data_IF_004341564254
#
_entry.id   IF_004341564254
#
_cell.length_a   1.000
_cell.length_b   1.000
_cell.length_c   1.000
_cell.angle_alpha   90.00
_cell.angle_beta   90.00
_cell.angle_gamma   90.00
#
_symmetry.space_group_name_H-M   'P 1'
#
loop_
_entity.id
_entity.type
_entity.pdbx_description
1 polymer ?
#
# COMPACT_ATOMS: atom_id res chain seq x y z
N UNK A 1 -24.65 14.15 13.87
CA UNK A 1 -25.28 13.11 12.77
C UNK A 1 -26.96 13.31 12.95
N UNK A 2 -27.78 13.54 12.36
CA UNK A 2 -29.26 13.75 12.38
C UNK A 2 -29.42 11.91 12.35
N UNK A 3 -30.54 11.38 13.12
CA UNK A 3 -31.69 9.93 12.83
C UNK A 3 -31.45 9.75 11.09
N UNK A 4 -31.88 10.69 10.37
CA UNK A 4 -31.72 10.01 8.97
C UNK A 4 -30.29 10.07 8.30
N UNK A 5 -29.47 10.93 8.59
CA UNK A 5 -27.88 11.12 8.07
C UNK A 5 -27.76 9.25 8.56
N UNK A 6 -28.00 9.25 9.83
CA UNK A 6 -27.43 7.71 10.07
C UNK A 6 -28.31 6.72 9.29
N UNK A 7 -29.58 6.76 9.22
CA UNK A 7 -30.28 5.61 8.17
C UNK A 7 -29.35 5.90 7.10
N UNK A 8 -29.43 6.74 5.86
CA UNK A 8 -28.61 6.92 5.29
C UNK A 8 -27.79 6.26 4.79
N UNK A 9 -26.41 6.47 5.93
CA UNK A 9 -25.35 5.82 6.17
C UNK A 9 -25.59 4.24 6.25
N UNK A 10 -26.14 3.33 7.20
CA UNK A 10 -26.46 2.35 7.16
C UNK A 10 -27.09 1.79 6.11
N UNK A 11 -27.94 2.33 5.43
CA UNK A 11 -28.46 1.96 4.03
C UNK A 11 -26.97 1.53 2.97
N UNK A 12 -26.26 2.79 2.96
CA UNK A 12 -25.49 2.93 2.05
C UNK A 12 -24.64 1.81 2.53
N UNK A 13 -24.06 1.08 3.49
CA UNK A 13 -23.16 0.54 3.73
C UNK A 13 -23.96 -1.12 3.67
N UNK A 14 -25.10 -1.35 3.80
CA UNK A 14 -25.93 -2.53 3.31
C UNK A 14 -25.64 -2.85 1.73
N UNK A 15 -25.93 -1.33 1.01
CA UNK A 15 -25.61 -1.87 -0.34
C UNK A 15 -24.40 -2.15 -0.68
N UNK A 16 -23.27 -2.00 0.07
CA UNK A 16 -22.16 -2.44 -0.47
C UNK A 16 -21.50 -3.63 0.09
N UNK A 17 -21.98 -4.15 1.42
CA UNK A 17 -22.06 -5.44 1.71
C UNK A 17 -22.58 -6.32 0.85
N UNK A 18 -24.06 -6.42 0.28
CA UNK A 18 -24.73 -7.16 -0.46
C UNK A 18 -23.63 -7.32 -1.63
N UNK A 19 -22.88 -6.46 -2.37
CA UNK A 19 -21.69 -6.58 -3.16
C UNK A 19 -20.51 -7.35 -3.29
N UNK A 20 -20.21 -7.68 -1.83
CA UNK A 20 -18.90 -8.23 -1.04
C UNK A 20 -18.97 -9.56 -1.61
N UNK A 21 -17.84 -10.12 -2.26
CA UNK A 21 -18.33 -11.37 -3.00
C UNK A 21 -17.37 -11.89 -2.38
N UNK A 22 -16.87 -12.16 -0.82
CA UNK A 22 -16.45 -13.24 -0.37
C UNK A 22 -16.10 -12.91 1.56
N UNK A 23 -16.25 -14.04 2.39
CA UNK A 23 -15.84 -13.59 3.78
C UNK A 23 -14.80 -12.44 3.86
N UNK A 24 -13.54 -12.82 2.99
CA UNK A 24 -12.46 -12.20 3.64
C UNK A 24 -12.64 -10.04 3.34
N UNK A 25 -13.37 -10.38 1.92
CA UNK A 25 -13.49 -8.68 1.69
C UNK A 25 -14.60 -8.51 2.42
N UNK A 26 -15.51 -8.87 2.99
CA UNK A 26 -16.47 -8.79 4.35
C UNK A 26 -15.66 -8.43 5.95
N UNK A 27 -14.47 -9.07 5.99
CA UNK A 27 -14.09 -8.57 7.58
C UNK A 27 -13.01 -7.50 6.97
N UNK A 28 -12.36 -7.26 5.89
CA UNK A 28 -11.60 -6.26 5.60
C UNK A 28 -12.56 -4.59 5.87
N UNK A 29 -13.55 -5.19 5.25
CA UNK A 29 -14.95 -3.77 4.79
C UNK A 29 -14.60 -3.36 6.29
N UNK A 30 -14.89 -4.50 7.62
CA UNK A 30 -15.30 -3.77 8.45
C UNK A 30 -14.20 -3.26 9.59
N UNK A 31 -13.08 -3.86 8.99
CA UNK A 31 -11.88 -3.69 9.80
C UNK A 31 -11.43 -2.25 9.19
N UNK A 32 -11.51 -1.34 7.77
CA UNK A 32 -11.29 -0.72 7.59
C UNK A 32 -12.62 0.47 7.72
N UNK A 33 -14.21 0.37 7.86
CA UNK A 33 -14.68 0.58 8.46
C UNK A 33 -14.84 1.26 9.87
N UNK A 34 -14.21 0.40 10.75
CA UNK A 34 -13.69 0.81 12.37
C UNK A 34 -12.50 1.67 11.98
N UNK A 35 -11.53 1.82 11.50
CA UNK A 35 -10.95 2.67 10.62
C UNK A 35 -11.39 4.13 10.68
N UNK A 36 -12.00 3.79 9.69
CA UNK A 36 -13.20 5.13 9.18
C UNK A 36 -13.63 6.23 10.40
N UNK A 37 -14.46 5.47 11.17
CA UNK A 37 -14.49 5.68 12.94
C UNK A 37 -13.61 6.66 13.91
N UNK A 38 -12.57 5.53 14.09
CA UNK A 38 -11.92 5.71 15.00
C UNK A 38 -10.35 5.99 14.83
N UNK A 39 -9.97 6.80 13.68
CA UNK A 39 -8.67 7.19 12.91
C UNK A 39 -7.11 6.37 13.57
N UNK A 40 -7.82 5.06 14.41
CA UNK A 40 -6.59 4.52 15.22
C UNK A 40 -5.60 3.85 14.00
N UNK A 41 -4.45 3.96 14.01
CA UNK A 41 -3.47 3.08 12.79
C UNK A 41 -3.18 2.30 13.48
N UNK A 42 -2.69 2.21 14.69
CA UNK A 42 -2.06 0.82 15.45
C UNK A 42 -3.13 0.12 15.63
N UNK A 43 -4.01 -0.08 15.79
CA UNK A 43 -5.54 -0.80 15.79
C UNK A 43 -5.79 -1.32 14.38
N UNK A 44 -5.59 -0.44 13.50
CA UNK A 44 -5.99 -1.15 11.69
C UNK A 44 -4.96 -2.36 11.98
N UNK A 45 -3.17 -1.65 11.85
CA UNK A 45 -2.29 -2.73 11.90
C UNK A 45 -2.17 -4.00 12.64
N UNK A 46 -2.85 -3.75 13.55
CA UNK A 46 -2.97 -5.04 14.92
C UNK A 46 -4.34 -6.03 14.27
N UNK A 47 -5.18 -5.24 14.05
CA UNK A 47 -6.74 -6.05 12.80
C UNK A 47 -5.82 -6.61 11.59
N UNK A 48 -5.36 -6.42 11.11
CA UNK A 48 -4.76 -6.61 9.59
C UNK A 48 -3.81 -8.09 9.86
N UNK A 49 -3.14 -7.78 11.19
CA UNK A 49 -2.22 -8.93 11.46
C UNK A 49 -3.27 -10.38 12.41
N UNK A 50 -4.32 -9.68 13.06
CA UNK A 50 -4.88 -10.91 12.93
C UNK A 50 -5.69 -11.34 11.91
N UNK A 51 -6.57 -10.69 11.00
CA UNK A 51 -7.15 -11.40 9.55
C UNK A 51 -5.89 -12.01 8.98
N UNK A 52 -5.13 -11.74 8.77
CA UNK A 52 -3.59 -12.39 8.27
C UNK A 52 -3.16 -13.79 8.95
N UNK A 53 -3.54 -13.59 10.19
CA UNK A 53 -2.91 -14.93 11.05
C UNK A 53 -4.50 -15.99 10.56
N UNK A 54 -5.36 -15.28 10.49
CA UNK A 54 -7.00 -16.00 10.36
C UNK A 54 -6.63 -17.07 8.89
N UNK A 55 -5.89 -16.18 8.08
CA UNK A 55 -5.87 -16.40 6.71
C UNK A 55 -4.21 -17.50 6.29
N UNK A 56 -3.43 -17.61 7.57
CA UNK A 56 -2.46 -18.15 6.83
C UNK A 56 -1.61 -17.20 6.15
N UNK A 57 -1.51 -16.08 6.03
CA UNK A 57 -1.18 -15.15 4.81
C UNK A 57 0.67 -15.22 5.55
N UNK A 58 1.37 -15.44 4.34
CA UNK A 58 3.22 -15.10 5.00
C UNK A 58 3.62 -14.16 4.58
N UNK A 59 4.01 -13.20 4.98
CA UNK A 59 4.57 -11.82 4.70
C UNK A 59 6.05 -11.88 4.28
N UNK A 60 6.54 -11.33 3.27
CA UNK A 60 7.35 -11.20 2.26
C UNK A 60 8.01 -9.71 3.07
N UNK A 61 9.25 -10.02 3.80
CA UNK A 61 10.36 -8.69 4.35
C UNK A 61 11.41 -7.79 3.31
N UNK A 62 11.17 -7.45 2.37
CA UNK A 62 11.96 -7.04 1.50
C UNK A 62 13.21 -6.28 1.96
N UNK A 63 13.03 -5.60 2.86
CA UNK A 63 14.26 -5.02 3.87
C UNK A 63 15.08 -6.05 4.29
N UNK A 64 14.49 -7.40 5.30
CA UNK A 64 15.38 -7.94 5.84
C UNK A 64 15.93 -9.25 4.60
N UNK A 65 14.72 -9.53 3.79
CA UNK A 65 15.60 -10.15 2.70
C UNK A 65 17.05 -9.99 2.08
N UNK A 66 16.92 -8.77 1.71
CA UNK A 66 18.23 -7.96 1.10
C UNK A 66 19.32 -7.75 2.06
N UNK A 67 18.95 -8.00 3.56
CA UNK A 67 20.12 -7.81 4.45
C UNK A 67 20.60 -9.45 4.90
N UNK A 68 19.53 -10.40 4.43
CA UNK A 68 19.86 -11.50 4.61
C UNK A 68 20.68 -12.09 3.51
N UNK A 69 20.44 -11.69 2.48
CA UNK A 69 21.56 -11.72 1.11
C UNK A 69 22.89 -11.66 1.44
N UNK A 70 23.29 -10.45 2.50
CA UNK A 70 24.79 -9.99 2.69
C UNK A 70 25.19 -11.08 3.98
N UNK A 71 24.27 -11.52 4.87
CA UNK A 71 24.63 -12.18 6.05
C UNK A 71 23.84 -13.57 6.28
N UNK A 72 24.84 -14.28 5.71
CA UNK A 72 24.60 -15.75 5.64
C UNK A 72 24.57 -16.57 7.01
N UNK A 73 25.62 -15.84 8.06
CA UNK A 73 25.89 -16.73 9.12
C UNK A 73 25.23 -15.92 10.57
N UNK A 74 23.42 -15.86 10.38
CA UNK A 74 23.32 -15.36 11.13
C UNK A 74 22.90 -16.29 12.54
N UNK A 75 22.72 -15.97 14.10
CA UNK A 75 22.44 -16.57 14.74
C UNK A 75 21.12 -16.90 15.01
N UNK A 76 20.40 -15.43 15.01
CA UNK A 76 19.16 -14.97 15.18
C UNK A 76 18.80 -13.72 14.92
N UNK A 77 17.36 -13.34 15.19
CA UNK A 77 17.16 -12.06 15.17
C UNK A 77 16.60 -11.36 16.27
N UNK A 78 17.32 -10.13 16.61
CA UNK A 78 16.62 -9.02 18.07
C UNK A 78 15.99 -8.16 17.45
N UNK A 79 14.59 -8.01 18.12
CA UNK A 79 14.23 -6.47 18.37
C UNK A 79 14.48 -5.59 19.11
N UNK A 80 15.38 -4.48 19.27
CA UNK A 80 15.35 -3.53 20.16
C UNK A 80 14.25 -2.56 20.11
N UNK A 81 13.25 -2.33 21.48
CA UNK A 81 12.45 -1.98 21.41
C UNK A 81 11.11 -2.93 21.81
N UNK A 82 10.07 -3.14 23.12
CA UNK A 82 8.97 -3.78 23.23
C UNK A 82 8.01 -3.07 23.39
N UNK A 83 7.93 -1.75 22.39
CA UNK A 83 6.62 -0.86 22.55
C UNK A 83 6.06 -1.13 21.45
N UNK A 84 4.63 -0.96 20.90
CA UNK A 84 4.07 -0.96 19.82
C UNK A 84 4.77 -1.16 18.76
N UNK A 85 5.55 -0.64 18.44
CA UNK A 85 6.06 -1.04 16.78
C UNK A 85 6.79 -2.25 17.09
N UNK A 86 7.48 -2.59 17.85
CA UNK A 86 8.36 -3.78 17.82
C UNK A 86 7.69 -4.69 18.40
N UNK A 87 6.32 -4.95 19.10
CA UNK A 87 5.42 -6.02 19.14
C UNK A 87 5.08 -6.36 17.41
N UNK A 88 4.42 -5.59 17.13
CA UNK A 88 3.83 -5.52 15.59
C UNK A 88 5.49 -5.85 14.37
N UNK A 89 6.57 -5.79 14.57
CA UNK A 89 7.48 -6.16 13.85
C UNK A 89 7.64 -7.57 14.43
N UNK A 90 7.54 -8.24 15.78
CA UNK A 90 7.73 -9.60 15.73
C UNK A 90 6.19 -10.20 15.50
N UNK A 91 5.17 -9.76 15.51
CA UNK A 91 4.31 -9.95 14.62
C UNK A 91 4.58 -10.27 13.42
N UNK A 92 5.10 -9.50 12.35
CA UNK A 92 5.43 -9.93 10.92
C UNK A 92 6.57 -10.85 11.12
N UNK A 93 7.44 -10.62 11.56
CA UNK A 93 8.29 -12.12 11.78
C UNK A 93 7.91 -13.06 11.62
N UNK A 94 7.41 -13.31 12.95
CA UNK A 94 6.42 -14.12 13.11
C UNK A 94 5.55 -15.00 12.01
N UNK A 95 4.91 -14.29 11.22
CA UNK A 95 4.09 -14.58 10.17
C UNK A 95 5.00 -14.27 8.91
N UNK A 96 6.39 -14.65 8.46
CA UNK A 96 6.91 -14.64 7.57
C UNK A 96 7.91 -15.66 7.36
N UNK A 97 8.96 -15.73 6.45
CA UNK A 97 9.47 -17.08 6.35
C UNK A 97 10.66 -16.77 7.54
N UNK A 98 10.87 -16.01 8.05
CA UNK A 98 11.51 -15.72 9.61
C UNK A 98 11.48 -15.63 10.75
N UNK A 99 10.16 -17.14 10.73
CA UNK A 99 9.52 -17.72 11.44
C UNK A 99 10.02 -18.45 12.71
N UNK A 100 10.63 -19.12 12.10
CA UNK A 100 11.62 -20.20 12.59
C UNK A 100 12.35 -19.95 13.43
N UNK A 101 13.08 -18.53 12.67
CA UNK A 101 14.75 -18.13 13.63
C UNK A 101 14.59 -17.56 14.87
N UNK A 102 15.37 -17.93 15.97
CA UNK A 102 15.55 -17.56 17.05
C UNK A 102 15.55 -16.37 17.11
N UNK A 103 14.17 -15.75 18.04
CA UNK A 103 13.75 -14.40 18.24
C UNK A 103 13.94 -13.92 19.33
N UNK A 104 14.74 -12.93 19.68
CA UNK A 104 14.32 -11.93 21.14
C UNK A 104 14.00 -10.43 20.98
N UNK A 105 13.68 -9.87 22.12
CA UNK A 105 13.55 -8.37 22.48
C UNK A 105 14.71 -8.09 23.19
N UNK A 106 14.96 -6.71 22.93
CA UNK A 106 16.20 -5.54 23.51
C UNK A 106 15.20 -4.89 24.44
N UNK A 107 15.51 -4.63 25.55
CA UNK A 107 14.77 -2.95 26.12
C UNK A 107 15.61 -2.45 26.64
N UNK A 108 15.97 -0.83 27.05
CA UNK A 108 16.43 0.24 27.40
C UNK A 108 16.06 0.06 29.15
N UNK A 109 14.73 -0.61 29.23
CA UNK A 109 13.80 -0.38 30.60
C UNK A 109 14.51 -1.82 31.43
N UNK A 110 15.42 -1.59 32.75
CA UNK A 110 15.83 -2.86 33.35
C UNK A 110 14.40 -3.89 33.83
N UNK A 111 13.07 -3.44 33.95
CA UNK A 111 11.89 -3.69 34.60
C UNK A 111 11.44 -4.66 33.37
N UNK A 112 11.93 -4.87 32.14
CA UNK A 112 11.37 -5.56 30.86
C UNK A 112 12.40 -6.55 31.08
N UNK A 113 13.87 -6.77 31.46
CA UNK A 113 14.89 -7.93 31.32
C UNK A 113 14.37 -9.07 31.79
N UNK A 114 14.61 -10.14 31.34
CA UNK A 114 14.18 -11.71 31.46
C UNK A 114 12.61 -12.24 31.34
N UNK A 115 11.87 -10.81 31.29
CA UNK A 115 10.30 -11.07 30.92
C UNK A 115 10.35 -11.81 29.36
N UNK A 116 9.47 -12.55 28.98
CA UNK A 116 9.08 -12.81 27.85
C UNK A 116 7.49 -12.32 27.17
N UNK A 117 8.09 -11.21 26.19
CA UNK A 117 6.88 -10.95 25.82
C UNK A 117 6.88 -11.43 24.13
N UNK A 118 5.42 -11.59 24.25
CA UNK A 118 4.98 -12.38 22.66
C UNK A 118 5.42 -13.25 22.61
N UNK A 119 5.86 -14.47 23.45
CA UNK A 119 6.54 -15.11 23.58
C UNK A 119 8.03 -15.47 23.24
N UNK A 120 8.50 -14.45 23.31
CA UNK A 120 10.24 -13.96 23.22
C UNK A 120 10.97 -13.33 24.64
N UNK A 121 12.14 -13.70 24.86
CA UNK A 121 12.87 -13.28 26.17
C UNK A 121 13.39 -11.93 25.48
N UNK A 122 13.40 -10.85 27.01
CA UNK A 122 13.71 -9.71 26.22
C UNK A 122 14.99 -9.62 27.45
N UNK A 123 16.17 -9.63 26.60
CA UNK A 123 17.15 -9.11 27.23
C UNK A 123 18.00 -7.68 27.25
N UNK A 124 18.87 -7.35 27.89
CA UNK A 124 19.33 -5.84 28.30
C UNK A 124 20.21 -5.53 27.33
N UNK A 125 20.88 -4.74 27.09
CA UNK A 125 21.84 -4.12 25.79
C UNK A 125 22.72 -4.49 26.48
N UNK A 126 23.41 -4.75 27.34
CA UNK A 126 24.66 -5.19 27.57
C UNK A 126 24.69 -6.42 27.54
N UNK A 127 23.81 -7.53 27.46
CA UNK A 127 23.62 -8.88 26.68
C UNK A 127 23.66 -8.36 25.55
N UNK A 128 22.65 -7.95 24.53
CA UNK A 128 23.16 -8.06 23.20
C UNK A 128 24.69 -7.76 23.14
N UNK A 129 25.20 -6.94 23.45
CA UNK A 129 26.73 -6.89 23.45
C UNK A 129 27.99 -7.79 22.97
N UNK A 130 27.50 -8.69 24.63
CA UNK A 130 28.45 -9.74 24.94
C UNK A 130 28.00 -10.99 24.14
N UNK A 131 26.94 -11.12 24.00
CA UNK A 131 26.41 -12.46 23.79
C UNK A 131 25.76 -12.80 22.21
N UNK A 132 25.24 -11.60 21.40
CA UNK A 132 24.42 -11.93 20.68
C UNK A 132 24.94 -10.92 19.64
N UNK A 133 26.31 -10.42 19.27
CA UNK A 133 26.74 -10.16 18.13
C UNK A 133 26.80 -10.27 16.73
N UNK A 134 26.42 -11.44 16.69
CA UNK A 134 25.93 -12.68 14.76
C UNK A 134 24.59 -12.63 14.86
N UNK A 135 23.80 -12.02 15.92
CA UNK A 135 22.20 -11.78 15.24
C UNK A 135 22.31 -10.41 14.69
N UNK A 136 21.09 -10.31 13.89
CA UNK A 136 20.43 -9.21 13.22
C UNK A 136 19.42 -8.44 14.07
N UNK A 137 19.78 -7.68 14.43
CA UNK A 137 19.38 -5.87 15.01
C UNK A 137 18.39 -5.10 14.46
N UNK A 138 16.75 -5.46 14.72
CA UNK A 138 16.14 -4.75 14.20
C UNK A 138 15.88 -3.79 14.86
N UNK A 139 15.89 -2.01 14.72
CA UNK A 139 15.20 -1.12 15.52
C UNK A 139 13.76 -0.85 15.31
N UNK A 140 13.17 -1.68 17.06
CA UNK A 140 11.25 -1.45 17.06
C UNK A 140 11.36 -0.69 17.48
N UNK A 141 10.84 0.72 17.61
CA UNK A 141 11.07 1.57 17.43
C UNK A 141 10.60 3.27 16.97
N UNK A 142 9.14 3.81 16.79
CA UNK A 142 9.51 4.80 16.18
C UNK A 142 10.04 6.22 17.05
N UNK A 143 9.66 6.27 18.41
CA UNK A 143 10.29 7.44 19.06
C UNK A 143 11.36 7.57 19.67
N UNK A 144 11.82 6.17 19.88
CA UNK A 144 13.37 6.26 19.68
C UNK A 144 14.36 5.61 19.01
N UNK A 145 13.84 5.57 17.65
CA UNK A 145 15.13 5.00 17.03
C UNK A 145 16.16 5.43 16.82
N UNK A 146 16.13 6.76 16.55
CA UNK A 146 17.76 7.49 16.62
C UNK A 146 18.95 7.27 18.11
N UNK A 147 18.34 7.16 19.32
CA UNK A 147 19.11 7.03 20.27
C UNK A 147 19.21 5.53 20.28
N UNK A 148 18.47 4.67 19.75
CA UNK A 148 18.61 3.33 19.66
C UNK A 148 20.13 2.48 19.28
N UNK A 149 19.71 3.32 17.92
CA UNK A 149 20.71 3.23 16.73
C UNK A 149 22.16 4.10 17.16
N UNK A 150 22.29 4.81 17.73
CA UNK A 150 23.19 5.79 18.54
C UNK A 150 24.11 4.78 19.31
N UNK A 151 22.83 4.30 20.46
CA UNK A 151 23.71 3.09 21.51
C UNK A 151 23.73 2.28 20.44
N UNK A 152 23.85 1.69 20.16
CA UNK A 152 24.45 0.41 19.05
C UNK A 152 25.09 0.34 18.86
N UNK A 153 25.28 1.49 17.69
CA UNK A 153 27.07 1.92 17.46
C UNK A 153 28.21 2.41 18.34
N UNK A 154 27.54 3.40 19.47
CA UNK A 154 28.55 3.42 20.56
C UNK A 154 29.14 2.21 21.54
N UNK A 155 28.14 1.27 21.79
CA UNK A 155 28.32 -0.08 22.17
C UNK A 155 29.04 -1.24 21.16
N UNK A 156 29.44 -0.41 19.39
CA UNK A 156 30.31 -1.06 18.69
C UNK A 156 29.35 -2.22 18.43
N UNK A 157 28.33 -2.56 18.20
CA UNK A 157 27.41 -3.15 17.45
C UNK A 157 27.45 -3.43 16.22
N UNK A 158 27.98 -4.67 15.04
CA UNK A 158 28.16 -4.34 13.75
C UNK A 158 27.33 -3.83 13.07
N UNK A 159 27.46 -2.71 12.14
CA UNK A 159 26.56 -1.29 11.52
C UNK A 159 25.98 -2.47 10.58
N UNK A 160 26.59 -3.21 9.83
CA UNK A 160 25.83 -4.11 8.69
C UNK A 160 25.04 -5.12 9.56
N UNK A 161 24.55 -4.99 10.49
CA UNK A 161 24.10 -6.56 11.52
C UNK A 161 22.45 -5.39 11.91
N UNK A 162 22.50 -4.00 11.58
CA UNK A 162 21.65 -3.15 12.16
C UNK A 162 20.31 -2.72 11.02
N UNK A 163 19.25 -3.49 10.97
CA UNK A 163 18.13 -2.94 10.45
C UNK A 163 17.28 -1.85 11.09
N UNK A 164 17.83 -0.53 10.25
CA UNK A 164 17.08 0.45 10.70
C UNK A 164 15.69 0.80 9.51
N UNK A 165 14.61 0.97 10.43
CA UNK A 165 13.33 0.72 9.30
C UNK A 165 12.97 2.30 9.13
N UNK A 166 13.76 3.14 8.52
CA UNK A 166 13.77 4.50 8.38
C UNK A 166 13.08 5.40 9.08
N UNK A 167 12.28 6.68 8.32
CA UNK A 167 11.77 7.54 9.07
C UNK A 167 10.40 7.35 9.61
N UNK A 168 9.37 6.04 9.40
CA UNK A 168 8.35 5.59 10.12
C UNK A 168 8.70 5.04 11.02
N UNK A 169 9.68 4.13 11.65
CA UNK A 169 9.95 3.12 12.51
C UNK A 169 9.41 1.73 12.09
N UNK A 170 8.79 1.55 11.51
CA UNK A 170 8.06 0.60 11.04
C UNK A 170 8.48 -0.47 10.02
N UNK A 171 8.96 -1.66 10.13
CA UNK A 171 9.18 -3.21 8.88
C UNK A 171 8.23 -3.19 8.25
N UNK A 172 7.96 -3.14 7.47
CA UNK A 172 6.86 -3.41 6.27
C UNK A 172 7.04 -4.88 5.79
N UNK A 173 5.55 -5.58 5.46
CA UNK A 173 6.13 -6.50 4.86
C UNK A 173 4.67 -6.53 3.44
N UNK A 174 5.17 -7.38 2.61
CA UNK A 174 3.93 -7.73 1.67
C UNK A 174 3.55 -8.95 1.17
N UNK A 175 2.33 -9.20 0.81
CA UNK A 175 1.90 -11.01 -0.05
C UNK A 175 1.33 -10.45 -1.38
N UNK A 176 1.14 -11.53 -2.24
CA UNK A 176 0.39 -11.98 -3.15
C UNK A 176 1.00 -10.90 -4.26
N UNK A 177 0.32 -10.70 -5.92
CA UNK A 177 0.73 -9.84 -6.60
C UNK A 177 -0.31 -8.94 -6.32
N UNK A 178 0.10 -7.70 -6.31
CA UNK A 178 -0.44 -6.42 -6.27
C UNK A 178 -1.55 -6.21 -7.33
N UNK A 179 -2.97 -6.19 -7.50
CA UNK A 179 -3.39 -6.15 -8.57
C UNK A 179 -4.15 -6.85 -9.59
N UNK A 180 -2.79 -7.85 -9.23
CA UNK A 180 -2.85 -8.92 -11.06
C UNK A 180 -3.18 -10.27 -10.33
N UNK A 181 -3.13 -10.43 -9.00
CA UNK A 181 -3.77 -12.06 -8.63
C UNK A 181 -4.95 -12.18 -8.21
N UNK A 182 -5.80 -11.33 -8.25
CA UNK A 182 -7.39 -11.61 -8.14
C UNK A 182 -7.94 -12.09 -9.31
N UNK A 183 -7.59 -11.32 -10.21
CA UNK A 183 -7.99 -11.41 -11.73
C UNK A 183 -7.04 -12.35 -12.88
N UNK A 184 -7.65 -12.93 -13.82
CA UNK A 184 -7.27 -13.74 -14.80
C UNK A 184 -7.35 -12.77 -16.06
N UNK A 185 -5.99 -12.64 -16.72
CA UNK A 185 -5.91 -11.50 -18.22
C UNK A 185 -6.76 -12.07 -19.24
N UNK A 186 -7.92 -11.05 -19.88
CA UNK A 186 -8.12 -11.71 -21.16
C UNK A 186 -7.27 -12.05 -22.33
N UNK A 187 -8.35 -12.07 -23.40
CA UNK A 187 -7.36 -11.74 -24.55
C UNK A 187 -7.20 -10.71 -25.05
N UNK A 188 -7.21 -9.53 -24.95
CA UNK A 188 -7.17 -8.61 -25.56
C UNK A 188 -7.47 -7.11 -24.42
N UNK A 189 -6.44 -7.26 -23.61
CA UNK A 189 -6.93 -6.47 -22.66
C UNK A 189 -6.23 -4.74 -23.20
N UNK A 190 -7.29 -4.00 -22.52
CA UNK A 190 -6.43 -2.18 -22.98
C UNK A 190 -6.40 -1.73 -21.98
N UNK A 191 -4.99 -1.65 -21.25
CA UNK A 191 -4.99 -1.09 -19.33
C UNK A 191 -5.09 0.23 -19.52
N UNK A 192 -5.97 1.00 -18.36
CA UNK A 192 -4.99 2.08 -17.51
C UNK A 192 -4.74 2.07 -16.65
N UNK A 193 -3.60 2.26 -16.47
CA UNK A 193 -2.50 2.70 -15.35
C UNK A 193 -2.90 3.80 -14.53
N UNK A 194 -3.46 4.45 -13.90
CA UNK A 194 -3.39 5.27 -13.19
C UNK A 194 -2.41 5.93 -12.02
N UNK A 195 -1.18 6.33 -12.08
CA UNK A 195 -0.21 6.59 -10.89
C UNK A 195 0.41 5.79 -11.61
N UNK A 196 1.77 5.66 -12.92
CA UNK A 196 2.47 4.71 -13.62
C UNK A 196 3.64 5.22 -12.23
N UNK A 197 3.87 5.86 -12.03
CA UNK A 197 5.21 6.58 -10.79
C UNK A 197 7.11 6.08 -11.86
N UNK A 198 6.99 4.69 -11.98
CA UNK A 198 8.27 4.34 -12.51
C UNK A 198 8.07 2.94 -13.90
N UNK A 199 6.76 3.15 -13.71
CA UNK A 199 5.91 1.94 -14.85
C UNK A 199 6.02 0.64 -14.40
N UNK A 200 6.52 -0.07 -12.97
CA UNK A 200 6.54 -1.37 -12.93
C UNK A 200 5.20 -1.84 -12.57
N UNK A 201 4.25 -1.36 -12.27
CA UNK A 201 2.73 -1.73 -12.83
C UNK A 201 2.51 -1.97 -13.70
N UNK A 202 3.14 -1.31 -14.95
CA UNK A 202 2.52 -1.55 -16.25
C UNK A 202 3.80 -2.88 -16.71
N UNK A 203 4.70 -3.26 -15.82
CA UNK A 203 5.17 -4.32 -16.80
C UNK A 203 5.36 -5.57 -15.81
N UNK A 204 4.19 -5.37 -14.57
CA UNK A 204 3.32 -6.57 -14.01
C UNK A 204 2.39 -6.66 -14.99
N UNK A 205 1.72 -5.87 -15.39
CA UNK A 205 0.37 -6.44 -16.41
C UNK A 205 1.06 -6.85 -17.82
N UNK A 206 2.06 -6.50 -18.08
CA UNK A 206 2.44 -7.16 -19.90
C UNK A 206 2.81 -8.34 -19.07
N UNK A 207 3.55 -9.00 -17.71
CA UNK A 207 3.93 -9.86 -16.98
C UNK A 207 2.44 -10.98 -17.15
N UNK A 208 1.79 -10.32 -16.28
CA UNK A 208 0.11 -11.05 -16.46
C UNK A 208 -0.17 -11.42 -17.15
N UNK A 209 -0.64 -10.56 -18.23
CA UNK A 209 -1.17 -10.75 -19.55
C UNK A 209 -0.84 -11.80 -20.26
N UNK A 210 0.92 -12.36 -19.87
CA UNK A 210 1.73 -13.08 -21.19
C UNK A 210 1.95 -12.56 -22.61
N UNK A 211 2.29 -11.11 -21.94
CA UNK A 211 2.90 -10.06 -23.42
C UNK A 211 1.45 -10.03 -24.54
N UNK A 212 0.80 -10.06 -24.06
CA UNK A 212 -0.67 -10.57 -24.82
C UNK A 212 -1.80 -9.18 -24.77
N UNK A 213 -1.31 -8.44 -25.40
CA UNK A 213 -2.24 -7.33 -24.96
C UNK A 213 -2.35 -5.82 -25.96
N UNK A 214 -3.73 -5.36 -25.86
CA UNK A 214 -3.93 -4.38 -27.23
C UNK A 214 -2.83 -3.21 -26.77
N UNK A 215 -3.35 -2.64 -25.97
CA UNK A 215 -2.47 -1.39 -25.52
C UNK A 215 -2.74 -0.76 -23.99
N UNK A 216 -2.22 0.07 -23.68
CA UNK A 216 -1.64 0.52 -21.93
C UNK A 216 -1.57 2.21 -22.65
N UNK A 217 -2.49 2.21 -21.73
CA UNK A 217 -3.23 3.91 -21.36
C UNK A 217 -2.10 4.34 -20.14
N UNK A 218 -0.83 5.15 -19.56
CA UNK A 218 -0.60 5.22 -18.72
C UNK A 218 -0.66 6.50 -18.01
N UNK A 219 -1.50 7.33 -17.10
CA UNK A 219 -1.25 8.15 -16.73
C UNK A 219 -0.67 8.71 -15.68
N UNK A 220 0.41 9.50 -16.10
CA UNK A 220 1.23 10.30 -15.14
C UNK A 220 1.59 11.52 -15.16
N UNK A 221 1.63 12.60 -14.09
CA UNK A 221 1.33 13.75 -14.14
C UNK A 221 3.35 14.18 -13.83
N UNK A 222 3.86 13.53 -13.51
CA UNK A 222 5.35 14.24 -12.95
C UNK A 222 6.29 14.08 -13.91
N UNK A 223 6.95 15.34 -14.69
CA UNK A 223 7.94 14.73 -15.51
C UNK A 223 8.93 14.06 -15.54
N UNK A 224 9.33 13.92 -14.29
CA UNK A 224 10.90 13.03 -13.52
C UNK A 224 9.92 11.12 -13.94
N UNK A 225 8.94 11.12 -13.01
CA UNK A 225 8.28 10.03 -13.30
C UNK A 225 8.30 9.38 -14.95
N UNK A 226 7.80 10.45 -15.54
CA UNK A 226 7.26 10.25 -17.30
C UNK A 226 8.41 9.67 -17.95
N UNK A 227 9.89 10.33 -17.37
CA UNK A 227 10.91 9.61 -18.17
C UNK A 227 11.53 8.98 -17.50
N UNK A 228 11.28 8.06 -16.26
CA UNK A 228 11.50 6.94 -15.62
C UNK A 228 10.40 6.03 -16.37
N UNK A 229 9.42 6.36 -16.38
CA UNK A 229 8.58 5.35 -17.27
C UNK A 229 8.88 4.62 -18.66
N UNK A 230 9.66 6.11 -19.37
CA UNK A 230 10.04 6.04 -20.80
C UNK A 230 11.29 4.86 -20.86
N UNK A 231 12.24 4.84 -20.00
CA UNK A 231 13.25 3.96 -19.82
C UNK A 231 12.83 2.73 -19.45
N UNK A 232 12.30 2.87 -18.58
CA UNK A 232 11.72 1.03 -17.98
C UNK A 232 11.04 0.63 -19.14
N UNK A 233 9.81 1.40 -19.97
CA UNK A 233 9.28 0.49 -21.04
C UNK A 233 10.23 0.06 -22.07
N UNK A 234 11.02 0.94 -22.47
CA UNK A 234 12.34 0.64 -23.54
C UNK A 234 13.20 -0.68 -23.49
N UNK A 235 14.03 -0.41 -21.79
CA UNK A 235 15.02 -0.98 -21.17
C UNK A 235 14.04 -2.94 -20.86
N UNK A 236 12.36 -2.90 -20.80
CA UNK A 236 12.14 -4.34 -20.75
C UNK A 236 10.71 -4.52 -21.88
N UNK A 237 11.55 -3.94 -23.01
CA UNK A 237 10.68 -4.51 -24.33
C UNK A 237 9.29 -4.20 -24.27
N UNK A 238 8.80 -2.84 -23.40
CA UNK A 238 6.78 -2.87 -23.06
C UNK A 238 6.77 -1.51 -24.21
N UNK A 239 5.74 -2.39 -25.16
CA UNK A 239 5.30 -1.47 -26.30
C UNK A 239 3.90 -0.99 -26.48
N UNK A 240 3.24 -0.05 -27.30
CA UNK A 240 2.40 0.07 -27.71
C UNK A 240 1.28 1.06 -25.96
N UNK A 241 2.19 1.58 -25.36
CA UNK A 241 2.20 2.64 -24.43
C UNK A 241 1.82 3.78 -24.61
N UNK A 242 0.57 4.32 -24.67
CA UNK A 242 0.72 5.97 -25.06
C UNK A 242 0.61 6.62 -22.74
N UNK A 243 1.72 7.05 -22.95
CA UNK A 243 1.79 7.88 -21.85
C UNK A 243 1.25 9.04 -21.59
N UNK A 244 -0.06 9.28 -20.68
CA UNK A 244 -0.62 10.59 -20.94
C UNK A 244 0.44 11.59 -19.33
N UNK A 245 1.13 12.85 -20.23
CA UNK A 245 1.62 13.54 -19.34
C UNK A 245 0.56 14.59 -18.29
N UNK A 246 -0.78 13.50 -17.72
CA UNK A 246 -1.65 14.59 -16.77
C UNK A 246 -1.99 12.86 -15.99
N UNK A 247 -2.22 14.02 -14.43
CA UNK A 247 -3.26 13.67 -13.82
C UNK A 247 -4.99 13.08 -13.97
N UNK A 248 -5.36 12.23 -13.15
CA UNK A 248 -6.74 11.98 -13.43
C UNK A 248 -7.40 12.47 -12.79
N UNK A 249 -9.16 13.13 -12.67
CA UNK A 249 -9.45 13.97 -12.50
C UNK A 249 -11.31 13.83 -13.38
N UNK A 250 -12.09 14.54 -12.46
CA UNK A 250 -13.54 14.79 -13.03
C UNK A 250 -13.95 16.01 -14.11
N UNK A 251 -12.84 16.29 -14.29
CA UNK A 251 -12.89 17.60 -15.55
C UNK A 251 -11.29 18.21 -15.99
N UNK A 252 -11.07 18.90 -17.14
CA UNK A 252 -10.30 19.21 -17.53
C UNK A 252 -9.45 20.53 -16.71
N UNK A 253 -8.71 20.15 -15.98
CA UNK A 253 -8.04 21.76 -15.69
C UNK A 253 -6.32 21.87 -15.28
N UNK A 254 -5.97 23.14 -14.84
CA UNK A 254 -4.05 23.06 -14.10
C UNK A 254 -4.27 22.95 -12.90
N UNK A 255 -4.02 22.24 -11.81
CA UNK A 255 -3.78 22.64 -10.28
C UNK A 255 -2.49 23.22 -10.29
N UNK A 256 -2.09 24.14 -9.77
CA UNK A 256 -0.78 24.84 -9.06
C UNK A 256 -0.88 23.97 -7.57
N UNK A 257 0.39 22.86 -7.14
CA UNK A 257 1.14 22.17 -6.32
C UNK A 257 2.02 22.88 -5.75
N UNK A 258 1.66 23.67 -4.41
CA UNK A 258 2.65 24.41 -3.51
C UNK A 258 3.24 22.82 -3.26
N UNK A 259 4.91 23.07 -3.15
CA UNK A 259 5.59 21.84 -2.80
C UNK A 259 5.53 21.49 -1.07
N UNK A 260 5.29 20.16 -0.95
CA UNK A 260 4.99 19.60 0.30
C UNK A 260 3.40 19.04 0.20
N UNK A 261 2.94 17.84 -0.41
CA UNK A 261 1.82 17.21 -0.57
C UNK A 261 0.77 17.26 0.78
N UNK A 262 0.32 18.57 0.98
CA UNK A 262 -1.27 18.82 2.04
C UNK A 262 -1.24 20.55 1.56
N UNK A 263 -2.12 20.38 0.35
CA UNK A 263 -3.25 21.89 0.36
C UNK A 263 -3.83 22.67 -1.14
N UNK A 264 -4.90 22.74 -1.52
CA UNK A 264 -5.19 22.82 -2.42
C UNK A 264 -5.67 24.37 -2.28
N UNK A 265 -5.36 25.24 -3.66
CA UNK A 265 -6.03 25.88 -4.48
C UNK A 265 -5.62 27.47 -3.90
N UNK A 266 -4.62 28.36 -4.34
CA UNK A 266 -4.94 29.64 -4.59
C UNK A 266 -3.94 30.30 -5.73
N UNK A 267 -4.48 30.49 -6.84
CA UNK A 267 -3.36 30.63 -8.18
C UNK A 267 -2.47 31.84 -7.74
N UNK A 268 -1.10 31.76 -8.53
CA UNK A 268 -0.11 32.77 -8.67
C UNK A 268 0.98 31.75 -8.96
N UNK A 269 0.98 32.20 -10.39
CA UNK A 269 2.48 31.61 -11.75
C UNK A 269 3.59 31.75 -11.19
N UNK A 270 3.47 33.07 -9.99
CA UNK A 270 5.15 33.44 -9.50
C UNK A 270 5.64 32.86 -8.59
N UNK A 271 5.69 31.90 -8.09
CA UNK A 271 6.02 31.47 -6.83
C UNK A 271 6.51 29.93 -7.38
N UNK A 272 7.20 29.53 -8.09
CA UNK A 272 8.15 28.19 -8.53
C UNK A 272 6.81 26.88 -7.76
N UNK A 273 5.84 26.60 -7.73
CA UNK A 273 4.84 26.00 -8.31
C UNK A 273 4.61 25.26 -8.90
N UNK A 274 4.83 23.56 -8.61
CA UNK A 274 4.63 22.83 -9.83
C UNK A 274 2.73 22.78 -10.48
N UNK A 275 3.49 23.30 -11.81
CA UNK A 275 1.55 23.04 -11.91
C UNK A 275 1.39 21.49 -12.95
N UNK A 276 -0.01 21.02 -12.35
CA UNK A 276 -0.04 19.86 -12.96
C UNK A 276 -0.93 19.89 -13.77
N UNK A 277 -1.52 19.43 -14.87
CA UNK A 277 -2.46 19.40 -15.96
C UNK A 277 -3.10 18.27 -15.80
N UNK A 278 -4.66 18.48 -15.68
CA UNK A 278 -5.72 17.36 -15.23
C UNK A 278 -6.27 16.83 -16.75
N UNK A 279 -6.92 15.72 -16.65
CA UNK A 279 -8.14 15.77 -17.36
C UNK A 279 -9.13 14.19 -17.21
N UNK A 280 -10.11 13.78 -17.73
CA UNK A 280 -10.54 12.72 -17.64
C UNK A 280 -10.45 11.56 -18.38
N UNK A 281 -10.64 10.60 -17.75
CA UNK A 281 -10.67 9.31 -19.09
C UNK A 281 -11.70 9.22 -20.01
N UNK A 282 -12.75 9.92 -20.00
CA UNK A 282 -13.69 9.75 -20.79
C UNK A 282 -13.08 10.68 -22.05
N UNK A 283 -12.63 11.59 -21.77
CA UNK A 283 -11.69 12.74 -22.83
C UNK A 283 -10.51 12.43 -23.25
N UNK A 284 -9.81 11.55 -22.67
CA UNK A 284 -8.49 10.87 -22.99
C UNK A 284 -8.40 9.69 -24.39
N UNK A 285 -9.49 8.99 -23.51
CA UNK A 285 -10.06 7.84 -24.50
C UNK A 285 -10.56 8.41 -25.61
N UNK A 286 -11.01 9.07 -25.26
CA UNK A 286 -12.19 9.86 -26.80
C UNK A 286 -12.56 8.85 -27.19
N UNK A 287 -13.55 7.74 -26.56
CA UNK A 287 -14.27 6.50 -26.78
C UNK A 287 -13.20 5.27 -27.04
N UNK A 288 -12.37 5.18 -27.39
CA UNK A 288 -11.18 4.08 -27.24
C UNK A 288 -11.78 3.25 -25.65
N UNK A 289 -11.64 2.09 -25.91
CA UNK A 289 -11.67 1.24 -24.97
C UNK A 289 -10.74 0.50 -24.15
N UNK A 290 -11.55 0.37 -22.90
CA UNK A 290 -10.77 0.31 -21.71
C UNK A 290 -11.31 -1.30 -20.85
N UNK A 291 -10.64 -2.11 -20.74
CA UNK A 291 -10.78 -3.50 -20.29
C UNK A 291 -10.17 -3.66 -18.52
N UNK A 292 -9.56 -3.11 -18.58
CA UNK A 292 -8.89 -2.70 -17.01
C UNK A 292 -8.26 -1.72 -16.46
N UNK A 293 -8.76 -1.11 -15.71
CA UNK A 293 -8.42 0.10 -14.81
C UNK A 293 -7.80 -0.29 -13.46
N UNK A 294 -6.32 0.17 -13.25
CA UNK A 294 -5.61 0.33 -11.97
C UNK A 294 -6.00 1.86 -11.80
N UNK A 295 -5.52 2.23 -10.34
CA UNK A 295 -5.73 3.35 -10.04
C UNK A 295 -4.83 3.26 -8.46
N UNK A 296 -3.77 4.07 -8.22
CA UNK A 296 -2.92 4.32 -7.13
C UNK A 296 -2.83 5.95 -7.62
N UNK A 297 -3.43 6.96 -7.53
CA UNK A 297 -3.23 8.35 -7.45
C UNK A 297 -3.66 9.21 -6.18
N UNK A 298 -2.54 8.84 -5.08
CA UNK A 298 -2.75 9.34 -4.10
C UNK A 298 -4.10 10.37 -3.23
N UNK A 299 -5.31 9.70 -3.71
CA UNK A 299 -6.45 10.24 -3.22
C UNK A 299 -7.49 10.44 -4.25
N UNK A 300 -7.18 10.45 -5.34
CA UNK A 300 -7.76 11.57 -7.06
C UNK A 300 -9.05 10.34 -7.13
N UNK A 301 -8.50 8.90 -6.66
CA UNK A 301 -9.84 7.93 -7.41
C UNK A 301 -10.87 8.16 -7.28
N UNK A 302 -11.68 8.78 -6.48
CA UNK A 302 -13.16 8.84 -6.08
C UNK A 302 -13.28 10.09 -7.61
N UNK A 303 -12.41 11.22 -7.94
CA UNK A 303 -12.60 12.24 -9.09
C UNK A 303 -12.32 11.25 -10.22
N UNK A 304 -11.55 10.45 -10.18
CA UNK A 304 -10.98 10.34 -11.62
C UNK A 304 -12.17 9.20 -12.32
N UNK A 305 -12.81 8.53 -10.91
CA UNK A 305 -13.95 7.78 -11.73
C UNK A 305 -15.48 8.82 -11.88
N UNK A 306 -15.74 10.23 -11.28
CA UNK A 306 -16.26 10.88 -11.79
C UNK A 306 -15.99 11.36 -13.39
N UNK A 307 -14.76 11.20 -13.89
CA UNK A 307 -14.62 11.66 -15.50
C UNK A 307 -14.39 10.55 -15.77
N UNK A 308 -15.14 8.94 -15.64
CA UNK A 308 -14.74 7.53 -16.56
C UNK A 308 -16.30 7.43 -16.53
N UNK A 309 -17.25 8.12 -16.34
CA UNK A 309 -18.53 7.14 -16.14
C UNK A 309 -18.74 6.76 -17.52
N UNK A 310 -18.70 7.63 -18.96
CA UNK A 310 -19.05 6.85 -19.77
C UNK A 310 -18.24 5.53 -20.46
N UNK A 311 -16.50 5.83 -19.93
CA UNK A 311 -15.88 4.86 -20.07
C UNK A 311 -16.43 3.20 -19.72
N UNK A 312 -16.75 3.60 -18.41
CA UNK A 312 -17.33 2.67 -17.29
C UNK A 312 -18.70 1.97 -17.58
N UNK A 313 -19.73 3.08 -17.86
CA UNK A 313 -20.85 2.09 -18.52
C UNK A 313 -20.70 1.65 -19.87
N UNK A 314 -20.01 1.79 -20.58
CA UNK A 314 -19.52 1.48 -21.95
C UNK A 314 -19.32 0.31 -22.47
N UNK A 315 -18.11 -0.13 -21.55
CA UNK A 315 -16.79 -0.89 -21.50
C UNK A 315 -17.16 -1.94 -20.43
N UNK A 316 -17.64 -1.57 -19.23
CA UNK A 316 -17.57 -2.30 -17.60
C UNK A 316 -16.21 -2.92 -17.38
N UNK A 317 -14.94 -2.02 -17.76
CA UNK A 317 -13.49 -2.54 -17.23
C UNK A 317 -13.84 -3.13 -16.27
N UNK A 318 -12.67 -4.47 -15.75
CA UNK A 318 -12.33 -4.64 -14.53
C UNK A 318 -11.83 -3.33 -13.54
N UNK A 319 -11.73 -3.47 -12.28
CA UNK A 319 -11.04 -2.52 -11.84
C UNK A 319 -10.09 -2.74 -10.59
N UNK A 320 -8.93 -2.15 -10.44
CA UNK A 320 -8.21 -2.49 -9.05
C UNK A 320 -8.10 -0.82 -8.58
N UNK A 321 -8.69 -0.99 -7.44
CA UNK A 321 -8.55 0.64 -7.41
C UNK A 321 -7.78 0.87 -5.71
N UNK A 322 -7.10 1.18 -5.49
CA UNK A 322 -6.21 2.07 -3.60
C UNK A 322 -7.37 2.51 -3.34
N UNK A 323 -7.56 2.25 -2.31
CA UNK A 323 -8.77 2.54 -1.21
C UNK A 323 -8.15 2.93 0.46
N UNK A 324 -7.18 3.27 0.35
CA UNK A 324 -6.47 3.60 1.99
C UNK A 324 -5.92 5.14 1.97
N UNK A 325 -5.85 5.76 0.78
CA UNK A 325 -5.09 7.18 0.49
C UNK A 325 -5.91 8.28 1.45
N UNK A 326 -7.64 7.99 1.68
CA UNK A 326 -8.48 8.43 2.18
C UNK A 326 -9.41 7.39 3.30
N UNK A 327 -9.53 7.59 4.51
CA UNK A 327 -10.20 6.91 4.93
C UNK A 327 -11.75 6.52 4.22
N UNK A 328 -12.92 7.58 4.17
CA UNK A 328 -13.86 7.70 3.41
C UNK A 328 -13.99 6.76 2.02
N UNK A 329 -12.70 6.39 1.01
CA UNK A 329 -12.70 5.85 0.05
C UNK A 329 -13.28 4.39 0.39
N UNK A 330 -13.55 3.94 1.64
CA UNK A 330 -14.03 2.80 1.91
C UNK A 330 -15.54 2.23 1.82
N UNK A 331 -15.97 3.92 1.78
CA UNK A 331 -17.50 4.40 1.22
C UNK A 331 -18.02 4.78 0.08
N UNK A 332 -16.99 6.08 0.04
CA UNK A 332 -17.75 6.83 -1.02
C UNK A 332 -17.22 6.34 -2.34
N UNK A 333 -15.99 5.54 -2.72
CA UNK A 333 -15.92 4.75 -3.87
C UNK A 333 -16.52 3.43 -4.54
N UNK A 334 -16.96 2.45 -3.49
CA UNK A 334 -17.82 1.29 -3.70
C UNK A 334 -19.38 2.44 -4.01
N UNK A 335 -19.76 3.24 -3.41
CA UNK A 335 -20.89 3.73 -3.33
C UNK A 335 -21.09 4.60 -4.70
N UNK A 336 -19.98 5.65 -5.35
CA UNK A 336 -19.77 5.70 -6.56
C UNK A 336 -20.23 5.03 -7.69
N UNK A 337 -19.71 4.06 -7.91
CA UNK A 337 -19.40 2.67 -8.78
C UNK A 337 -21.03 1.36 -8.74
N UNK A 338 -21.69 1.88 -7.60
CA UNK A 338 -23.33 1.97 -7.15
C UNK A 338 -24.02 2.58 -8.06
N UNK A 339 -23.97 3.71 -8.67
CA UNK A 339 -24.93 4.50 -9.17
C UNK A 339 -24.42 4.72 -10.81
N UNK A 340 -23.45 3.95 -11.15
CA UNK A 340 -22.96 3.71 -12.67
C UNK A 340 -24.01 3.60 -13.53
N UNK A 341 -25.10 2.69 -13.30
CA UNK A 341 -26.10 1.90 -13.66
C UNK A 341 -24.81 0.84 -14.57
N UNK A 342 -24.28 -0.25 -13.86
CA UNK A 342 -23.83 -1.33 -13.61
C UNK A 342 -23.69 -2.30 -12.24
N UNK A 343 -24.13 -3.27 -12.65
CA UNK A 343 -24.11 -4.57 -11.71
C UNK A 343 -22.97 -5.26 -11.18
N UNK A 344 -21.75 -4.34 -10.82
CA UNK A 344 -20.78 -4.60 -10.06
C UNK A 344 -20.66 -5.55 -9.07
N UNK A 345 -19.54 -6.60 -8.66
CA UNK A 345 -19.50 -7.13 -7.40
C UNK A 345 -17.82 -6.43 -7.03
N UNK A 346 -17.59 -6.65 -6.21
CA UNK A 346 -16.56 -6.09 -5.07
C UNK A 346 -15.87 -7.19 -4.19
N UNK A 347 -14.71 -7.03 -4.23
CA UNK A 347 -13.82 -7.96 -3.67
C UNK A 347 -12.49 -6.88 -2.64
N UNK A 348 -12.21 -7.02 -1.65
CA UNK A 348 -11.08 -6.70 -1.10
C UNK A 348 -9.74 -7.54 -0.83
N UNK A 349 -8.72 -6.75 -1.00
CA UNK A 349 -7.61 -7.69 -0.69
C UNK A 349 -6.70 -6.70 0.06
N UNK A 350 -5.31 -6.70 0.90
CA UNK A 350 -4.57 -6.20 1.65
C UNK A 350 -3.73 -6.94 1.07
N UNK A 351 -2.55 -5.87 0.45
CA UNK A 351 -0.63 -6.07 0.38
C UNK A 351 0.04 -5.67 0.90
N UNK A 352 -0.31 -5.36 1.92
CA UNK A 352 1.00 -4.50 3.13
C UNK A 352 0.67 -5.25 4.34
N UNK A 353 1.22 -5.25 5.56
CA UNK A 353 1.36 -5.31 6.35
C UNK A 353 0.99 -4.45 7.19
N UNK A 354 1.29 -3.26 7.18
CA UNK A 354 0.65 -1.77 7.01
C UNK A 354 -0.70 -0.79 6.81
N UNK A 355 -1.52 -0.19 7.29
CA UNK A 355 -2.30 0.42 7.06
C UNK A 355 -2.58 0.52 5.29
N UNK A 356 -1.73 0.55 4.64
CA UNK A 356 -1.62 1.25 3.29
C UNK A 356 -2.65 -0.35 2.34
N UNK A 357 -2.18 -0.35 0.73
CA UNK A 357 -1.94 -1.11 0.09
C UNK A 357 -3.52 -2.12 0.33
N UNK A 358 -4.36 -1.30 0.48
CA UNK A 358 -5.89 -2.02 0.84
C UNK A 358 -6.34 -1.99 -0.79
N UNK A 359 -6.44 -2.85 -1.79
CA UNK A 359 -7.30 -2.59 -3.17
C UNK A 359 -8.87 -3.46 -2.92
N UNK A 360 -9.61 -2.64 -3.56
CA UNK A 360 -11.05 -2.96 -4.05
C UNK A 360 -11.10 -2.95 -5.41
N UNK A 361 -11.42 -4.26 -5.86
CA UNK A 361 -11.41 -4.84 -6.90
C UNK A 361 -12.92 -5.16 -7.47
N UNK A 362 -13.39 -5.03 -8.76
CA UNK A 362 -14.19 -4.31 -9.41
C UNK A 362 -14.47 -5.32 -10.38
N UNK A 363 -15.67 -5.69 -11.04
CA UNK A 363 -16.10 -6.75 -11.64
C UNK A 363 -17.41 -7.33 -12.03
#
# INVERSE_FOLDING_TARGET
>A
MELQDMHKVSKMIAEIENRLADELSRELFYIRLKHLFYRNENELIDDIFDLSKKYNWLWKISKLDKMCESITDKAGIIIFGCGVKGRQTCRLIKMSEYRDIPLLFCDNKAANWGKEIMGCRVISPHQLEIQYRDYICIVGSSKYRQDILEQLLEEGFPKERILYPGCMGILDGIVGWQYFDYFSPGENEVFIDGGVYDGASSGDFVRWANGKYEAIYGFEANPYCIEKCRRFYADNGIHDVELIEKGMWDKQLSLGFAGDYSKTSRLAADDGNEIVELDTIDNVLNGRKATFIKMDIEGAEYQALLGAKETIRKYRPRMALSIYHKPQDIIEIPSLLLKCDVEYKYALRQYSSTGDETILYVY
#
